data_IF_164268505267
#
_entry.id   IF_164268505267
#
_cell.length_a   1.000
_cell.length_b   1.000
_cell.length_c   1.000
_cell.angle_alpha   90.00
_cell.angle_beta   90.00
_cell.angle_gamma   90.00
#
_symmetry.space_group_name_H-M   'P 1'
#
loop_
_entity.id
_entity.type
_entity.pdbx_description
1 polymer ?
#
# COMPACT_ATOMS: atom_id res chain seq x y z
N UNK A 1 0.99 3.05 16.31
CA UNK A 1 1.42 2.42 14.48
C UNK A 1 1.56 3.45 13.85
N UNK A 2 2.78 3.37 12.79
CA UNK A 2 2.55 4.51 11.65
C UNK A 2 3.65 3.71 10.19
N UNK A 3 3.11 4.42 9.20
CA UNK A 3 4.22 3.41 8.01
C UNK A 3 3.72 4.93 6.95
N UNK A 4 4.17 4.83 6.06
CA UNK A 4 4.12 5.90 4.14
C UNK A 4 3.56 4.74 3.43
N UNK A 5 2.29 5.43 2.84
CA UNK A 5 2.00 5.11 1.51
C UNK A 5 1.78 6.27 0.90
N UNK A 6 2.41 5.36 -0.89
CA UNK A 6 2.57 6.89 -1.88
C UNK A 6 1.86 5.89 -3.11
N UNK A 7 2.73 6.80 -4.43
CA UNK A 7 2.85 6.23 -5.56
C UNK A 7 4.07 6.44 -6.27
N UNK A 8 4.76 5.67 -6.80
CA UNK A 8 4.96 5.92 -8.04
C UNK A 8 4.74 7.62 -9.13
N UNK A 9 5.70 8.15 -9.43
CA UNK A 9 4.93 9.19 -10.56
C UNK A 9 4.00 8.35 -11.71
N UNK A 10 5.39 7.49 -12.20
CA UNK A 10 3.83 6.25 -13.20
C UNK A 10 2.66 6.36 -12.94
N UNK A 11 2.01 5.72 -11.98
CA UNK A 11 1.38 5.35 -11.05
C UNK A 11 -0.19 6.62 -11.31
N UNK A 12 -0.97 6.53 -11.97
CA UNK A 12 -2.16 7.02 -12.66
C UNK A 12 -3.07 6.63 -11.67
N UNK A 13 -3.56 6.56 -10.50
CA UNK A 13 -4.61 6.13 -9.51
C UNK A 13 -4.98 6.98 -9.35
N UNK A 14 -5.98 7.01 -8.97
CA UNK A 14 -7.27 8.65 -7.82
C UNK A 14 -6.82 8.09 -6.53
N UNK A 15 -6.19 7.26 -6.24
CA UNK A 15 -6.18 6.81 -4.48
C UNK A 15 -5.81 5.41 -4.58
N UNK A 16 -4.84 5.02 -3.21
CA UNK A 16 -4.58 3.66 -3.49
C UNK A 16 -4.52 3.51 -1.88
N UNK A 17 -5.03 2.55 -1.33
CA UNK A 17 -4.76 1.99 0.02
C UNK A 17 -3.95 0.98 0.39
N UNK A 18 -3.47 0.58 2.16
CA UNK A 18 -3.81 -0.62 2.22
C UNK A 18 -4.69 -0.56 3.43
N UNK A 19 -5.46 -1.99 3.79
CA UNK A 19 -6.34 -2.18 4.66
C UNK A 19 -5.52 -3.37 5.48
N UNK A 20 -6.13 -2.99 6.91
CA UNK A 20 -5.66 -3.28 8.25
C UNK A 20 -6.84 -3.61 9.02
N UNK A 21 -6.98 -5.12 9.48
CA UNK A 21 -8.29 -5.12 11.00
C UNK A 21 -7.41 -5.50 11.92
N UNK A 22 -8.04 -5.16 13.31
CA UNK A 22 -7.22 -6.15 14.35
C UNK A 22 -7.66 -7.90 13.98
N UNK A 23 -6.84 -8.74 14.46
CA UNK A 23 -6.70 -9.84 14.72
C UNK A 23 -8.23 -10.77 14.92
N UNK A 24 -8.71 -11.62 13.95
CA UNK A 24 -10.30 -12.24 14.11
C UNK A 24 -11.44 -11.29 14.10
N UNK A 25 -10.98 -9.60 14.00
CA UNK A 25 -12.45 -9.04 13.86
C UNK A 25 -12.70 -8.53 12.16
N UNK A 26 -13.78 -8.35 11.85
CA UNK A 26 -14.49 -8.11 10.88
C UNK A 26 -14.36 -6.73 10.11
N UNK A 27 -13.98 -5.95 10.99
CA UNK A 27 -13.78 -3.90 10.77
C UNK A 27 -12.38 -3.79 10.48
N UNK A 28 -12.58 -3.27 9.05
CA UNK A 28 -11.17 -2.80 8.60
C UNK A 28 -11.19 -1.52 8.68
N UNK A 29 -9.78 -0.90 8.77
CA UNK A 29 -9.39 0.45 8.58
C UNK A 29 -8.42 0.58 7.57
N UNK A 30 -8.26 1.72 6.99
CA UNK A 30 -7.77 2.37 5.92
C UNK A 30 -6.36 3.22 5.85
N UNK A 31 -5.14 3.13 5.36
CA UNK A 31 -4.28 3.83 5.15
C UNK A 31 -4.50 4.51 3.31
N UNK A 32 -5.26 5.15 3.24
CA UNK A 32 -5.32 5.57 1.85
C UNK A 32 -4.70 7.54 0.93
N UNK A 33 -4.11 7.29 0.81
CA UNK A 33 -2.81 7.90 -0.69
C UNK A 33 -3.60 8.40 -1.07
N UNK A 34 -4.72 9.71 -1.91
CA UNK A 34 -5.04 10.72 -2.50
C UNK A 34 -3.90 11.57 -3.51
N UNK A 35 -2.75 11.33 -3.59
CA UNK A 35 -1.67 12.75 -3.77
C UNK A 35 -2.12 13.66 -3.52
N UNK A 36 -3.43 14.17 -3.45
CA UNK A 36 -3.11 15.79 -2.56
C UNK A 36 -2.85 16.18 -1.21
N UNK A 37 -1.58 16.77 -0.92
CA UNK A 37 -1.01 17.57 -0.01
C UNK A 37 -0.18 15.98 0.42
N UNK A 38 0.77 15.57 -0.16
CA UNK A 38 1.96 14.28 -0.15
C UNK A 38 2.74 15.44 1.27
N UNK A 39 3.03 14.33 2.25
CA UNK A 39 4.25 14.83 3.45
C UNK A 39 5.83 14.70 2.15
N UNK A 40 6.18 13.64 1.48
CA UNK A 40 7.18 13.88 0.77
C UNK A 40 6.86 13.66 -1.03
N UNK A 41 7.63 14.52 -1.73
CA UNK A 41 7.78 14.13 -3.53
C UNK A 41 8.77 14.41 -3.90
N UNK A 42 9.55 13.58 -4.56
CA UNK A 42 10.45 13.43 -5.27
C UNK A 42 10.39 13.47 -6.90
N UNK A 43 11.42 13.24 -7.61
CA UNK A 43 11.10 13.04 -9.22
C UNK A 43 10.70 11.35 -9.78
N UNK A 44 10.86 10.48 -8.73
CA UNK A 44 9.81 9.15 -8.62
C UNK A 44 8.92 8.99 -8.20
N UNK A 45 8.34 9.26 -6.88
CA UNK A 45 7.43 8.98 -6.07
C UNK A 45 7.00 10.07 -5.24
N UNK A 46 5.26 10.03 -4.74
CA UNK A 46 5.01 10.92 -3.65
C UNK A 46 4.61 10.14 -2.93
N UNK A 47 4.05 10.41 -1.76
CA UNK A 47 3.48 10.04 -0.27
C UNK A 47 2.63 11.01 0.61
N UNK A 48 2.24 10.25 2.22
CA UNK A 48 2.29 10.39 3.00
C UNK A 48 2.61 9.70 4.49
N UNK A 49 3.04 9.54 5.30
CA UNK A 49 3.44 9.33 6.24
C UNK A 49 1.55 8.93 7.04
N UNK A 50 1.49 7.74 7.55
CA UNK A 50 0.33 7.78 8.22
C UNK A 50 0.09 7.23 9.54
N UNK A 51 -0.26 7.73 10.50
CA UNK A 51 -0.59 7.41 11.84
C UNK A 51 -1.73 6.95 12.74
N UNK A 52 -1.60 5.93 13.31
CA UNK A 52 -3.10 5.34 13.79
C UNK A 52 -2.62 5.02 15.31
N UNK A 53 -3.54 5.97 16.25
CA UNK A 53 -3.77 5.54 17.54
C UNK A 53 -4.11 3.93 18.25
N UNK A 54 -3.42 2.55 18.15
CA UNK A 54 -4.19 1.48 17.89
C UNK A 54 -4.11 1.08 19.62
N UNK A 55 -5.24 0.31 19.78
CA UNK A 55 -4.71 -0.43 21.14
C UNK A 55 -3.70 -1.52 21.27
N UNK A 56 -3.17 -1.84 22.38
CA UNK A 56 -2.34 -2.87 22.14
C UNK A 56 -3.27 -4.34 21.99
N UNK A 57 -2.81 -5.05 21.00
CA UNK A 57 -3.00 -6.44 20.53
C UNK A 57 -2.67 -6.50 18.98
N UNK A 58 -3.00 -7.76 18.64
CA UNK A 58 -2.13 -8.62 17.08
C UNK A 58 -3.40 -7.48 16.02
N UNK A 59 -2.78 -7.15 14.72
CA UNK A 59 -3.68 -6.53 13.80
C UNK A 59 -3.02 -7.37 12.65
N UNK A 60 -3.40 -7.47 11.21
CA UNK A 60 -2.96 -7.97 9.91
C UNK A 60 -3.45 -6.62 8.86
N UNK A 61 -2.27 -6.70 7.93
CA UNK A 61 -2.99 -6.05 6.75
C UNK A 61 -3.46 -7.40 5.96
N UNK A 62 -4.29 -6.99 5.37
CA UNK A 62 -5.55 -7.73 4.57
C UNK A 62 -5.87 -7.83 3.13
N UNK A 63 -5.85 -6.41 2.87
CA UNK A 63 -6.11 -6.23 1.48
C UNK A 63 -5.24 -4.70 0.79
N UNK A 64 -5.33 -4.43 -0.43
CA UNK A 64 -4.56 -3.62 -1.00
C UNK A 64 -6.22 -2.73 -1.53
N UNK A 65 -6.19 -1.40 -1.81
CA UNK A 65 -7.46 -1.18 -2.86
C UNK A 65 -6.24 -0.22 -3.92
N UNK A 66 -6.74 -0.03 -5.03
CA UNK A 66 -6.04 0.68 -6.01
C UNK A 66 -7.58 1.51 -6.55
N UNK A 67 -7.68 2.34 -6.67
CA UNK A 67 -8.35 3.29 -7.29
C UNK A 67 -8.24 4.02 -8.66
N UNK A 68 -9.10 4.26 -9.71
CA UNK A 68 -9.26 5.03 -10.76
C UNK A 68 -10.61 5.04 -11.15
N UNK A 69 -10.92 6.58 -11.06
CA UNK A 69 -12.20 7.29 -11.53
C UNK A 69 -11.45 8.48 -12.22
N UNK A 70 -12.50 8.80 -13.01
CA UNK A 70 -12.25 9.33 -14.79
C UNK A 70 -13.57 9.52 -15.53
N UNK A 71 -13.76 10.85 -16.36
CA UNK A 71 -14.78 10.49 -16.68
C UNK A 71 -15.06 9.76 -17.93
N UNK A 72 -13.93 8.49 -17.82
CA UNK A 72 -13.95 7.42 -18.79
C UNK A 72 -13.92 6.06 -17.99
N UNK A 73 -13.89 5.90 -17.45
CA UNK A 73 -13.37 4.97 -16.64
C UNK A 73 -13.03 4.92 -14.88
N UNK A 74 -14.19 4.26 -14.37
CA UNK A 74 -13.82 3.50 -12.82
C UNK A 74 -13.56 2.45 -13.05
N UNK A 75 -12.71 1.86 -12.07
CA UNK A 75 -12.27 0.24 -11.35
C UNK A 75 -11.85 0.85 -10.12
N UNK A 76 -11.81 -0.22 -9.26
CA UNK A 76 -11.46 -0.43 -8.09
C UNK A 76 -10.72 -2.21 -7.83
N UNK A 77 -9.50 -1.82 -7.62
CA UNK A 77 -8.84 -3.66 -7.85
C UNK A 77 -8.12 -3.70 -5.99
N UNK A 78 -8.55 -4.59 -5.95
CA UNK A 78 -8.63 -5.52 -4.49
C UNK A 78 -8.05 -6.95 -4.20
N UNK A 79 -7.41 -7.25 -3.67
CA UNK A 79 -6.81 -8.49 -3.19
C UNK A 79 -7.77 -9.24 -3.47
N UNK A 80 -7.26 -10.50 -3.87
CA UNK A 80 -8.07 -11.73 -4.17
C UNK A 80 -7.43 -13.17 -4.39
N UNK A 81 -7.26 -14.31 -3.55
CA UNK A 81 -8.06 -14.07 -1.98
C UNK A 81 -7.36 -12.70 -1.10
N UNK A 82 -8.28 -12.84 -0.14
CA UNK A 82 -7.16 -11.46 0.77
C UNK A 82 -5.94 -12.29 1.46
N UNK A 83 -5.17 -10.99 1.60
CA UNK A 83 -4.10 -11.50 2.22
C UNK A 83 -3.68 -11.30 4.02
N UNK A 84 -3.07 -11.87 4.85
CA UNK A 84 -2.27 -11.81 5.99
C UNK A 84 -1.33 -11.50 6.36
N UNK A 85 -0.54 -10.00 6.37
CA UNK A 85 0.31 -9.82 6.92
C UNK A 85 0.30 -9.59 8.70
N UNK A 86 0.84 -10.07 10.04
CA UNK A 86 0.55 -9.85 10.88
C UNK A 86 1.72 -9.12 11.76
N UNK A 87 0.98 -8.47 12.62
CA UNK A 87 1.92 -7.16 13.14
C UNK A 87 1.36 -6.98 14.33
N UNK A 88 2.46 -6.51 15.38
CA UNK A 88 1.53 -7.01 17.13
C UNK A 88 1.90 -5.49 17.71
N UNK A 89 0.93 -4.70 18.32
CA UNK A 89 0.99 -3.56 19.00
C UNK A 89 1.05 -3.76 20.28
N UNK A 90 2.41 -2.98 20.87
CA UNK A 90 2.09 -3.22 22.36
C UNK A 90 1.99 -1.95 23.24
N UNK A 91 2.14 -1.62 24.36
CA UNK A 91 1.82 -0.56 24.92
C UNK A 91 3.55 0.29 25.05
N UNK A 92 3.13 1.21 24.78
CA UNK A 92 4.19 2.33 24.99
C UNK A 92 5.09 2.27 23.63
N UNK A 93 4.75 1.58 22.33
CA UNK A 93 5.65 1.51 21.29
C UNK A 93 4.80 1.88 20.13
N UNK A 94 5.28 2.89 19.49
CA UNK A 94 5.13 2.90 17.90
C UNK A 94 5.52 2.04 16.90
N UNK A 95 4.86 1.07 16.13
CA UNK A 95 5.32 0.49 15.65
C UNK A 95 5.37 1.21 14.14
N UNK A 96 6.69 0.91 13.30
CA UNK A 96 6.92 1.51 11.40
C UNK A 96 6.91 0.12 11.17
N UNK A 97 6.12 0.01 10.46
CA UNK A 97 5.61 -0.92 9.13
C UNK A 97 6.52 -0.65 7.76
N UNK A 98 7.28 0.32 7.58
CA UNK A 98 7.82 0.81 6.28
C UNK A 98 7.34 1.46 5.38
N UNK A 99 7.51 1.94 4.20
CA UNK A 99 6.70 2.75 3.17
C UNK A 99 6.34 1.92 2.18
N UNK A 100 5.02 1.78 2.03
CA UNK A 100 4.32 1.08 0.64
C UNK A 100 4.38 1.73 -0.44
N UNK A 101 5.04 1.85 -1.42
CA UNK A 101 4.93 2.68 -2.57
C UNK A 101 4.14 1.78 -3.81
N UNK A 102 3.08 2.56 -4.39
CA UNK A 102 2.38 2.14 -5.68
C UNK A 102 3.02 1.90 -6.86
N UNK A 103 2.57 1.10 -7.71
CA UNK A 103 3.48 1.27 -9.23
C UNK A 103 2.21 0.41 -9.54
N UNK A 104 1.90 0.90 -10.81
CA UNK A 104 0.69 0.31 -11.78
C UNK A 104 1.34 -0.76 -12.62
N UNK A 105 0.12 -1.41 -12.60
CA UNK A 105 0.05 -2.40 -13.83
C UNK A 105 -0.83 -2.66 -14.98
N UNK A 106 -0.45 -2.71 -16.08
CA UNK A 106 -0.85 -2.92 -16.93
C UNK A 106 -0.89 -3.48 -17.81
N UNK A 107 -2.21 -4.02 -18.74
CA UNK A 107 -2.56 -5.08 -19.69
C UNK A 107 -2.33 -4.62 -21.09
N UNK A 108 -2.80 -5.45 -21.86
CA UNK A 108 -3.58 -4.99 -22.87
C UNK A 108 -4.78 -5.88 -23.12
N UNK A 109 -5.74 -5.29 -23.96
CA UNK A 109 -6.67 -5.28 -24.48
C UNK A 109 -6.81 -6.31 -26.27
N UNK A 110 -7.96 -6.68 -26.39
CA UNK A 110 -7.86 -7.31 -27.37
C UNK A 110 -7.63 -6.57 -29.01
N UNK A 111 -7.70 -5.25 -28.75
CA UNK A 111 -6.85 -4.09 -29.95
C UNK A 111 -5.62 -4.09 -29.42
N UNK A 112 -4.81 -4.25 -28.59
CA UNK A 112 -3.29 -4.25 -28.26
C UNK A 112 -3.40 -3.51 -27.46
N UNK A 113 -4.22 -2.57 -27.16
CA UNK A 113 -4.65 -1.11 -26.72
C UNK A 113 -3.98 -1.26 -24.65
N UNK A 114 -3.34 -0.26 -24.63
CA UNK A 114 -2.52 -0.62 -23.23
C UNK A 114 -3.79 -0.12 -22.02
N UNK A 115 -4.07 -0.63 -21.09
CA UNK A 115 -5.30 -0.61 -20.31
C UNK A 115 -4.87 -1.10 -18.55
N UNK A 116 -5.13 0.28 -18.12
CA UNK A 116 -5.12 -0.52 -16.13
C UNK A 116 -5.55 -1.76 -16.00
N UNK A 117 -4.58 -2.94 -15.24
CA UNK A 117 -4.39 -3.92 -14.64
C UNK A 117 -4.69 -4.17 -13.06
N UNK A 118 -4.53 -2.80 -12.32
CA UNK A 118 -4.44 -2.91 -11.04
C UNK A 118 -2.87 -2.53 -10.59
N UNK A 119 -2.21 -2.64 -9.52
CA UNK A 119 -0.77 -2.36 -9.11
C UNK A 119 -0.45 -3.01 -7.92
N UNK A 120 0.61 -2.96 -7.55
CA UNK A 120 1.15 -3.86 -6.45
C UNK A 120 1.99 -2.75 -5.49
N UNK A 121 2.36 -2.91 -4.44
CA UNK A 121 3.16 -2.42 -3.47
C UNK A 121 5.04 -2.66 -3.32
N UNK A 122 5.60 -1.82 -3.46
CA UNK A 122 7.34 -2.08 -3.28
C UNK A 122 7.58 -1.61 -1.79
N UNK A 123 7.53 -2.22 -0.97
CA UNK A 123 7.90 -2.07 0.58
C UNK A 123 9.83 -1.89 0.54
N UNK A 124 9.50 -0.66 1.15
CA UNK A 124 11.15 -0.61 1.50
C UNK A 124 11.36 0.39 3.10
N UNK A 125 12.65 0.51 3.34
CA UNK A 125 12.72 1.01 4.88
C UNK A 125 13.34 2.18 4.24
N UNK A 126 12.05 3.36 5.21
CA UNK A 126 12.39 4.77 5.34
C UNK A 126 12.40 5.36 6.32
N UNK A 127 12.59 4.98 7.03
CA UNK A 127 12.90 4.87 8.68
C UNK A 127 13.06 6.49 8.99
N UNK A 128 14.18 7.05 8.65
CA UNK A 128 15.00 8.08 8.95
C UNK A 128 14.09 9.32 8.50
N UNK A 129 13.41 9.06 6.98
CA UNK A 129 12.52 10.37 6.64
C UNK A 129 11.36 10.24 7.06
N UNK A 130 10.47 8.85 7.51
CA UNK A 130 9.32 8.84 7.88
C UNK A 130 9.63 9.34 9.49
N UNK A 131 10.13 9.11 10.03
CA UNK A 131 10.02 9.46 11.37
C UNK A 131 10.34 10.59 12.12
N UNK A 132 10.85 11.71 10.44
CA UNK A 132 11.30 13.15 11.17
C UNK A 132 9.95 13.73 10.61
N UNK A 133 8.93 13.23 9.45
CA UNK A 133 7.75 13.41 9.00
C UNK A 133 6.59 13.16 10.01
N UNK A 134 6.91 12.00 10.48
CA UNK A 134 5.83 11.83 11.68
C UNK A 134 6.32 12.89 12.78
N UNK A 135 7.19 13.34 13.34
CA UNK A 135 7.33 14.14 14.59
C UNK A 135 7.17 15.48 14.37
N UNK A 136 6.73 15.78 13.14
CA UNK A 136 5.85 17.37 12.46
C UNK A 136 4.78 16.83 12.33
N UNK A 137 4.30 16.14 12.92
CA UNK A 137 2.34 15.85 12.95
C UNK A 137 1.84 15.78 14.42
N UNK A 138 0.98 17.11 14.58
CA UNK A 138 0.71 17.49 15.93
C UNK A 138 0.36 16.03 16.54
N UNK A 139 -0.43 15.46 15.37
CA UNK A 139 -1.53 13.94 16.65
C UNK A 139 -0.43 13.07 16.17
N UNK A 140 0.99 12.86 16.17
CA UNK A 140 1.75 12.09 16.79
C UNK A 140 2.47 12.39 17.82
N UNK A 141 2.37 10.82 18.60
CA UNK A 141 2.62 10.78 19.72
C UNK A 141 4.42 11.44 19.88
N UNK A 142 4.73 11.97 20.73
CA UNK A 142 6.23 12.78 21.15
C UNK A 142 6.97 11.47 22.21
N UNK A 143 6.52 11.49 22.82
CA UNK A 143 7.01 10.12 24.05
C UNK A 143 7.02 8.67 23.94
N UNK A 144 7.07 8.16 22.65
CA UNK A 144 6.86 6.37 22.29
C UNK A 144 8.27 5.89 21.68
N UNK A 145 8.45 4.61 22.32
CA UNK A 145 10.07 3.85 21.50
C UNK A 145 8.95 3.62 20.63
N UNK A 146 10.14 3.92 19.64
CA UNK A 146 9.60 3.24 17.78
C UNK A 146 10.38 1.91 17.60
N UNK A 147 9.40 1.22 17.54
CA UNK A 147 10.00 -0.49 17.06
C UNK A 147 9.75 -0.43 15.52
N UNK A 148 11.36 -0.83 14.88
CA UNK A 148 10.93 -1.33 13.30
C UNK A 148 10.98 -2.49 12.85
N UNK A 149 9.62 -3.04 12.68
CA UNK A 149 8.91 -3.64 11.92
C UNK A 149 8.96 -3.71 10.89
N UNK A 150 10.11 -3.09 9.94
CA UNK A 150 9.30 -3.12 8.17
C UNK A 150 9.04 -4.29 7.72
N UNK A 151 7.73 -4.84 6.65
CA UNK A 151 7.29 -5.82 6.48
C UNK A 151 8.74 -6.56 5.45
N UNK A 152 8.57 -7.63 5.73
CA UNK A 152 8.94 -8.39 4.80
C UNK A 152 8.29 -9.41 3.60
N UNK A 153 8.25 -8.54 2.31
CA UNK A 153 7.44 -9.10 1.31
C UNK A 153 7.85 -10.80 0.97
N UNK A 154 8.67 -11.05 0.80
CA UNK A 154 9.28 -12.57 0.37
C UNK A 154 8.59 -13.29 1.66
N UNK A 155 8.78 -12.74 3.02
CA UNK A 155 7.66 -13.90 4.29
C UNK A 155 6.48 -13.51 4.00
N UNK A 156 6.13 -12.69 3.08
CA UNK A 156 4.27 -12.39 3.07
C UNK A 156 3.85 -13.35 2.38
N UNK A 157 4.55 -13.81 1.25
CA UNK A 157 4.51 -14.47 0.40
C UNK A 157 3.05 -13.98 -0.47
N UNK A 158 2.75 -12.48 -0.35
CA UNK A 158 1.61 -11.63 -1.28
C UNK A 158 2.17 -11.34 -2.29
N UNK A 159 1.78 -11.50 -4.11
CA UNK A 159 2.11 -10.90 -4.77
C UNK A 159 1.93 -9.58 -5.58
N UNK A 160 1.34 -9.29 -4.15
CA UNK A 160 1.18 -7.39 -4.37
C UNK A 160 1.71 -6.83 -3.39
N UNK A 161 2.51 -7.22 -2.90
CA UNK A 161 3.41 -6.65 -1.73
C UNK A 161 5.07 -7.37 -2.31
N UNK A 162 5.81 -6.44 -2.69
CA UNK A 162 7.42 -6.67 -3.38
C UNK A 162 8.54 -5.66 -2.53
N UNK A 163 9.67 -6.63 -2.75
CA UNK A 163 10.82 -5.47 -2.44
C UNK A 163 11.49 -4.90 -3.65
N UNK A 164 10.98 -5.32 -4.78
CA UNK A 164 11.84 -3.83 -5.85
C UNK A 164 10.31 -4.04 -7.20
N UNK A 165 10.55 -2.78 -7.36
CA UNK A 165 9.53 -2.08 -8.78
C UNK A 165 10.05 -3.09 -9.96
N UNK A 166 11.22 -3.51 -10.50
CA UNK A 166 11.65 -4.24 -11.69
C UNK A 166 11.08 -5.83 -11.73
N UNK A 167 10.34 -6.15 -10.49
CA UNK A 167 9.78 -8.00 -10.56
C UNK A 167 9.11 -8.24 -11.42
N UNK A 168 7.43 -7.12 -11.44
CA UNK A 168 6.86 -7.20 -12.79
C UNK A 168 7.04 -7.12 -13.99
N UNK A 169 8.30 -6.36 -14.51
CA UNK A 169 8.76 -6.32 -15.92
C UNK A 169 8.95 -7.71 -16.75
N UNK A 170 10.03 -8.46 -15.57
CA UNK A 170 10.33 -9.89 -16.07
C UNK A 170 8.90 -10.86 -16.15
N UNK A 171 8.00 -10.65 -15.62
CA UNK A 171 7.13 -11.60 -15.52
C UNK A 171 6.26 -11.41 -16.84
N UNK A 172 6.17 -10.15 -17.62
CA UNK A 172 5.59 -9.92 -19.04
C UNK A 172 5.77 -10.81 -20.07
N UNK A 173 7.09 -12.00 -19.85
CA UNK A 173 7.54 -12.73 -21.09
C UNK A 173 6.63 -14.10 -20.43
N UNK A 174 5.83 -13.95 -19.04
CA UNK A 174 5.23 -15.45 -18.89
C UNK A 174 3.91 -15.29 -18.63
N UNK A 175 3.31 -15.86 -19.12
CA UNK A 175 2.06 -15.73 -19.52
C UNK A 175 1.00 -16.87 -18.85
N UNK A 176 1.36 -17.08 -17.54
CA UNK A 176 0.70 -17.81 -16.54
C UNK A 176 0.64 -17.08 -14.96
N UNK A 177 1.17 -15.75 -14.22
CA UNK A 177 0.80 -15.80 -13.01
C UNK A 177 0.86 -14.27 -12.67
N UNK A 178 -0.84 -14.08 -13.08
CA UNK A 178 -0.78 -12.78 -12.57
C UNK A 178 -1.38 -12.73 -11.14
N UNK A 179 -0.72 -11.91 -10.28
CA UNK A 179 -1.26 -11.96 -8.95
C UNK A 179 -3.34 -11.20 -9.28
N UNK A 180 -3.54 -12.58 -8.76
CA UNK A 180 -5.61 -12.04 -9.21
C UNK A 180 -5.87 -10.85 -7.73
N UNK A 181 -6.11 -9.70 -8.65
CA UNK A 181 -6.78 -8.93 -8.33
C UNK A 181 -8.11 -8.67 -9.01
N UNK A 182 -9.22 -8.49 -8.42
CA UNK A 182 -10.20 -8.38 -8.74
C UNK A 182 -10.12 -7.00 -9.19
N UNK A 183 -11.18 -6.52 -10.59
CA UNK A 183 -12.22 -5.48 -10.99
C UNK A 183 -13.24 -5.31 -10.54
N UNK A 184 -13.60 -4.91 -9.32
CA UNK A 184 -15.56 -4.92 -8.83
C UNK A 184 -15.65 -3.43 -9.73
N UNK A 185 -16.76 -3.84 -10.48
CA UNK A 185 -17.59 -3.77 -12.06
C UNK A 185 -17.71 -1.83 -12.05
N UNK A 186 -17.81 -1.67 -13.38
CA UNK A 186 -17.91 -0.56 -13.93
C UNK A 186 -19.63 0.03 -13.82
N UNK A 187 -19.55 0.87 -12.88
CA UNK A 187 -20.85 1.77 -12.78
C UNK A 187 -21.26 2.81 -14.40
N UNK A 188 -21.42 2.04 -15.23
CA UNK A 188 -22.13 3.29 -16.37
C UNK A 188 -23.35 4.11 -15.93
#
# INVERSE_FOLDING_TARGET
MFLSVGAARTANFTHQALVFEAKGQTETSWFRFAGWSPDFEDQNARGAVFFARLRPGDYELVDVNFYIYSQYITSTWTAKPKFSIPFTVRRGEAIYLGEFLAYPVFGRNMFGMQVPGGGYFVVSDRFERDSTLLKSKEEAPKDVSIVRAVVDPDSARVPLIRRNANEFKNDSASTTVRPALIVARETR
#
